data_IF_015975314338
#
_entry.id   IF_015975314338
#
_cell.length_a   1.000
_cell.length_b   1.000
_cell.length_c   1.000
_cell.angle_alpha   90.00
_cell.angle_beta   90.00
_cell.angle_gamma   90.00
#
_symmetry.space_group_name_H-M   'P 1'
#
loop_
_entity.id
_entity.type
_entity.pdbx_description
1 polymer ?
#
# COMPACT_ATOMS: atom_id res chain seq x y z
N UNK A 1 -8.50 -8.63 20.54
CA UNK A 1 -7.34 -8.79 19.10
C UNK A 1 -8.79 -9.37 18.32
N UNK A 2 -9.04 -8.27 16.90
CA UNK A 2 -9.87 -8.58 16.26
C UNK A 2 -9.36 -10.12 15.17
N UNK A 3 -10.15 -10.86 14.57
CA UNK A 3 -9.53 -11.79 14.27
C UNK A 3 -8.93 -11.82 13.24
N UNK A 4 -7.77 -11.54 12.86
CA UNK A 4 -6.93 -10.89 11.31
C UNK A 4 -5.53 -10.28 11.44
N UNK A 5 -5.34 -9.38 12.50
CA UNK A 5 -4.03 -8.91 12.79
C UNK A 5 -2.76 -9.75 13.02
N UNK A 6 -2.01 -10.30 12.06
CA UNK A 6 -0.61 -10.77 11.70
C UNK A 6 0.60 -10.13 12.43
N UNK A 7 0.27 -9.82 13.90
CA UNK A 7 1.79 -9.39 14.27
C UNK A 7 3.07 -9.85 13.62
N UNK A 8 3.89 -9.11 13.47
CA UNK A 8 5.35 -9.56 12.54
C UNK A 8 6.14 -8.68 13.60
N UNK A 9 6.98 -10.31 13.79
CA UNK A 9 8.21 -10.13 14.15
C UNK A 9 9.22 -9.89 13.81
N UNK A 10 9.45 -8.13 13.79
CA UNK A 10 10.59 -7.68 12.82
C UNK A 10 12.19 -8.44 12.56
N UNK A 11 12.57 -8.51 14.18
CA UNK A 11 13.79 -9.52 13.60
C UNK A 11 13.98 -10.27 13.04
N UNK A 12 13.24 -11.41 13.22
CA UNK A 12 13.71 -12.51 12.10
C UNK A 12 12.30 -12.38 10.95
N UNK A 13 11.90 -11.69 10.95
CA UNK A 13 11.09 -11.10 9.69
C UNK A 13 10.48 -12.40 9.33
N UNK A 14 9.61 -12.74 10.09
CA UNK A 14 8.21 -13.70 10.38
C UNK A 14 7.04 -13.14 11.05
N UNK A 15 6.05 -14.05 10.72
CA UNK A 15 4.67 -13.43 11.46
C UNK A 15 5.23 -14.52 12.95
N UNK A 16 4.22 -13.61 13.80
CA UNK A 16 4.53 -13.76 15.45
C UNK A 16 3.20 -15.06 15.34
N UNK A 17 3.67 -15.95 16.28
CA UNK A 17 1.95 -16.43 16.67
C UNK A 17 2.15 -16.73 18.01
N UNK A 18 0.70 -16.75 18.88
CA UNK A 18 0.94 -17.15 20.50
C UNK A 18 2.32 -16.57 20.72
N UNK A 19 2.92 -15.23 20.46
CA UNK A 19 3.99 -14.68 20.82
C UNK A 19 5.08 -15.41 20.98
N UNK A 20 5.37 -15.98 19.72
CA UNK A 20 6.49 -16.36 19.29
C UNK A 20 6.41 -16.57 17.79
N UNK A 21 7.48 -16.43 17.21
CA UNK A 21 8.75 -16.74 16.05
C UNK A 21 9.34 -17.74 15.78
N UNK A 22 9.58 -18.07 14.61
CA UNK A 22 11.10 -19.15 14.08
C UNK A 22 12.11 -18.30 13.90
N UNK A 23 12.97 -19.04 14.34
CA UNK A 23 14.60 -18.41 14.14
C UNK A 23 15.03 -19.08 12.77
N UNK A 24 15.47 -18.03 11.71
CA UNK A 24 15.88 -18.48 10.29
C UNK A 24 17.33 -19.20 9.61
N UNK A 25 17.69 -18.95 11.07
CA UNK A 25 19.59 -19.64 11.04
C UNK A 25 19.31 -21.41 11.58
N UNK A 26 18.32 -21.46 12.49
CA UNK A 26 18.05 -22.45 13.52
C UNK A 26 16.95 -23.56 13.57
N UNK A 27 16.26 -22.66 12.62
CA UNK A 27 14.60 -23.50 12.20
C UNK A 27 13.95 -23.32 13.66
N UNK A 28 14.55 -23.44 14.86
CA UNK A 28 13.99 -23.30 16.21
C UNK A 28 12.51 -22.17 15.83
N UNK A 29 11.19 -22.93 16.81
CA UNK A 29 10.31 -22.11 18.09
C UNK A 29 11.36 -21.30 19.11
N UNK A 30 10.88 -20.20 18.97
CA UNK A 30 11.36 -18.77 19.94
C UNK A 30 10.47 -17.93 20.36
N UNK A 31 10.51 -17.31 21.62
CA UNK A 31 9.48 -16.06 21.79
C UNK A 31 9.87 -15.32 20.61
N UNK A 32 8.79 -14.48 20.44
CA UNK A 32 9.04 -13.08 19.38
C UNK A 32 9.56 -11.90 20.29
N UNK A 33 10.48 -11.62 19.10
CA UNK A 33 11.10 -9.94 19.96
C UNK A 33 10.06 -8.85 20.24
N UNK A 34 10.74 -7.72 20.61
CA UNK A 34 10.04 -6.53 20.28
C UNK A 34 10.76 -5.67 19.74
N UNK A 35 10.44 -4.54 18.63
CA UNK A 35 9.44 -4.62 18.50
C UNK A 35 8.52 -5.22 17.60
N UNK A 36 7.05 -4.87 17.28
CA UNK A 36 6.24 -6.26 16.57
C UNK A 36 5.43 -5.06 15.21
N UNK A 37 4.91 -5.33 13.95
CA UNK A 37 4.19 -4.49 13.21
C UNK A 37 3.20 -5.37 12.45
N UNK A 38 2.52 -4.76 11.72
CA UNK A 38 2.26 -5.23 10.48
C UNK A 38 2.92 -5.47 9.63
N UNK A 39 2.85 -6.96 9.06
CA UNK A 39 3.75 -8.13 8.19
C UNK A 39 4.52 -6.94 7.14
N UNK A 40 5.89 -6.72 6.90
CA UNK A 40 5.88 -6.46 6.13
C UNK A 40 6.13 -7.48 4.46
N UNK A 41 6.46 -6.74 3.36
CA UNK A 41 6.67 -5.27 3.48
C UNK A 41 5.25 -4.42 3.27
N UNK A 42 5.17 -3.90 4.29
CA UNK A 42 4.12 -2.35 3.96
C UNK A 42 4.89 -1.53 3.45
N UNK A 43 4.90 -1.13 2.90
CA UNK A 43 5.36 0.55 1.92
C UNK A 43 4.40 1.52 2.16
N UNK A 44 5.57 2.70 2.58
CA UNK A 44 4.84 3.73 2.51
C UNK A 44 4.31 4.74 0.74
N UNK A 45 3.24 4.61 0.93
CA UNK A 45 2.77 5.18 -0.53
C UNK A 45 2.34 6.53 -0.29
N UNK A 46 2.52 7.25 -1.08
CA UNK A 46 2.43 8.95 -1.66
C UNK A 46 1.90 9.16 -3.30
N UNK A 47 0.92 9.25 -3.10
CA UNK A 47 0.45 10.06 -4.35
C UNK A 47 0.26 11.53 -4.86
N UNK A 48 0.58 11.66 -5.56
CA UNK A 48 0.87 13.43 -5.80
C UNK A 48 0.17 13.57 -7.05
N UNK A 49 -1.39 14.53 -7.08
CA UNK A 49 -1.82 14.99 -8.08
C UNK A 49 -1.14 16.34 -8.77
N UNK A 50 -0.80 16.39 -9.58
CA UNK A 50 -0.44 17.52 -10.82
C UNK A 50 -1.13 18.38 -11.00
N UNK A 51 -2.91 17.57 -11.65
CA UNK A 51 -4.03 18.29 -11.83
C UNK A 51 -4.39 19.47 -10.13
N UNK A 52 -4.74 20.31 -10.51
CA UNK A 52 -5.46 21.08 -9.40
C UNK A 52 -6.60 21.95 -10.00
N UNK A 53 -7.93 21.74 -9.05
CA UNK A 53 -9.15 22.74 -9.86
C UNK A 53 -9.64 23.07 -8.76
N UNK A 54 -9.20 24.41 -8.13
CA UNK A 54 -10.25 25.17 -7.33
C UNK A 54 -11.70 25.14 -7.22
N UNK A 55 -12.26 24.37 -8.43
CA UNK A 55 -13.77 24.69 -8.11
C UNK A 55 -14.46 22.73 -8.15
N UNK A 56 -13.58 22.32 -8.28
CA UNK A 56 -13.94 20.57 -8.31
C UNK A 56 -13.26 20.15 -6.25
N UNK A 57 -13.59 18.98 -6.45
CA UNK A 57 -12.52 17.88 -5.10
C UNK A 57 -11.87 17.29 -5.34
N UNK A 58 -10.80 17.88 -6.37
CA UNK A 58 -9.72 17.05 -6.23
C UNK A 58 -8.79 17.07 -5.52
N UNK A 59 -8.17 15.29 -5.27
CA UNK A 59 -7.13 15.09 -4.65
C UNK A 59 -6.00 15.89 -4.73
N UNK A 60 -5.33 16.02 -4.36
CA UNK A 60 -3.73 16.61 -4.21
C UNK A 60 -2.99 15.95 -3.95
N UNK A 61 -2.82 15.57 -2.86
CA UNK A 61 -1.96 14.74 -1.59
C UNK A 61 -2.14 13.46 -1.28
N UNK A 62 -2.33 12.30 -1.07
CA UNK A 62 -2.73 10.97 -0.51
C UNK A 62 -1.19 10.54 0.07
N UNK A 63 -1.60 9.97 1.47
CA UNK A 63 -0.21 9.10 2.05
C UNK A 63 -0.85 8.19 2.77
N UNK A 64 -0.09 7.07 3.42
CA UNK A 64 -0.60 6.02 4.35
C UNK A 64 0.72 4.32 3.82
N UNK A 65 -0.11 3.74 4.85
CA UNK A 65 0.55 2.71 4.55
C UNK A 65 -0.23 2.06 3.26
N UNK A 66 0.65 1.39 2.60
CA UNK A 66 -0.06 0.05 1.40
C UNK A 66 0.65 -1.04 2.17
N UNK A 67 -0.61 -1.85 2.49
CA UNK A 67 0.19 -3.77 2.59
C UNK A 67 0.16 -4.37 1.88
N UNK A 68 0.25 -3.87 -0.19
CA UNK A 68 0.65 -4.96 -0.91
C UNK A 68 2.40 -4.71 -0.77
N UNK A 69 2.69 -5.67 -1.33
CA UNK A 69 3.88 -5.75 -1.97
C UNK A 69 4.33 -4.85 -3.20
N UNK A 70 5.72 -3.89 -3.33
CA UNK A 70 5.90 -3.08 -4.40
C UNK A 70 5.69 -3.49 -5.87
N UNK A 71 5.92 -4.95 -5.98
CA UNK A 71 5.44 -5.18 -7.44
C UNK A 71 3.83 -5.29 -7.68
N UNK A 72 3.01 -5.55 -6.75
CA UNK A 72 1.61 -5.36 -6.41
C UNK A 72 1.52 -4.00 -7.02
N UNK A 73 1.75 -3.37 -6.25
CA UNK A 73 1.77 -1.21 -6.45
C UNK A 73 1.80 -0.96 -7.74
N UNK A 74 2.85 -1.61 -8.59
CA UNK A 74 3.48 -1.45 -9.59
C UNK A 74 2.54 -1.61 -10.72
N UNK A 75 1.77 -3.39 -10.22
CA UNK A 75 0.54 -3.58 -11.46
C UNK A 75 -0.40 -2.55 -11.54
N UNK A 76 -0.70 -2.20 -9.89
CA UNK A 76 -2.08 -1.58 -9.97
C UNK A 76 -1.54 0.12 -10.68
N UNK A 77 -0.59 0.75 -10.61
CA UNK A 77 -0.45 1.58 -11.21
C UNK A 77 -0.37 1.94 -12.70
N UNK A 78 -0.38 0.92 -13.17
CA UNK A 78 -0.13 -0.02 -14.73
C UNK A 78 -1.38 0.09 -15.39
N UNK A 79 -2.79 -0.38 -14.52
CA UNK A 79 -4.25 -0.44 -14.54
C UNK A 79 -4.48 0.77 -14.91
N UNK A 80 -4.09 2.06 -13.54
CA UNK A 80 -5.21 2.96 -13.85
C UNK A 80 -4.36 4.04 -14.59
N UNK A 81 -3.47 4.06 -15.49
CA UNK A 81 -2.83 4.44 -16.53
C UNK A 81 -3.33 3.95 -18.08
N UNK A 82 -3.56 2.35 -17.92
CA UNK A 82 -4.08 1.80 -19.22
C UNK A 82 -5.70 2.17 -19.65
N UNK A 83 -6.66 1.91 -18.32
CA UNK A 83 -7.79 2.24 -17.82
C UNK A 83 -7.81 4.18 -18.06
N UNK A 84 -7.53 4.87 -18.34
CA UNK A 84 -7.06 6.29 -18.42
C UNK A 84 -7.82 7.25 -17.03
N UNK A 85 -7.77 6.83 -16.03
CA UNK A 85 -7.91 7.17 -15.02
C UNK A 85 -6.68 8.35 -13.96
N UNK A 86 -5.48 8.00 -14.48
CA UNK A 86 -4.38 8.93 -14.43
C UNK A 86 -3.57 9.05 -15.96
N UNK A 87 -2.92 9.97 -15.57
CA UNK A 87 -1.76 9.95 -16.94
C UNK A 87 -0.58 10.10 -15.92
N UNK A 88 0.26 9.26 -16.06
CA UNK A 88 1.33 9.01 -15.29
C UNK A 88 2.85 9.72 -15.63
N UNK A 89 3.27 10.60 -14.60
CA UNK A 89 4.53 11.31 -14.82
C UNK A 89 5.31 10.80 -14.57
N UNK A 90 5.15 10.34 -13.17
CA UNK A 90 6.73 9.46 -12.80
C UNK A 90 6.15 8.32 -11.47
N UNK A 91 6.85 7.38 -11.09
CA UNK A 91 6.97 6.39 -10.30
C UNK A 91 8.34 6.70 -9.43
N UNK A 92 8.32 6.55 -8.67
CA UNK A 92 9.72 6.59 -7.74
C UNK A 92 9.64 5.64 -6.72
N UNK A 93 10.34 4.42 -6.60
CA UNK A 93 10.17 3.65 -5.79
C UNK A 93 11.26 3.10 -5.09
N UNK A 94 11.30 2.83 -3.56
CA UNK A 94 12.60 2.64 -2.98
C UNK A 94 12.03 1.10 -2.49
N UNK A 95 12.84 0.55 -1.48
CA UNK A 95 11.83 -0.84 -0.59
C UNK A 95 11.42 -0.69 0.10
N UNK A 96 11.16 0.77 0.50
CA UNK A 96 9.88 0.97 1.90
C UNK A 96 8.73 2.57 1.37
N UNK A 97 9.31 2.85 0.19
CA UNK A 97 8.24 3.54 -0.21
C UNK A 97 8.29 3.82 -1.28
N UNK A 98 6.94 4.13 -2.12
CA UNK A 98 6.45 4.11 -3.34
C UNK A 98 5.41 5.78 -3.48
N UNK A 99 6.76 6.78 -4.56
CA UNK A 99 5.89 8.08 -5.13
C UNK A 99 5.64 7.95 -6.36
N UNK A 100 4.05 8.42 -6.51
CA UNK A 100 3.24 8.11 -7.91
C UNK A 100 3.29 9.48 -7.49
N UNK A 101 3.63 10.35 -9.20
CA UNK A 101 3.48 11.75 -9.51
C UNK A 101 2.36 11.32 -10.77
N UNK A 102 0.91 11.87 -10.96
CA UNK A 102 0.11 11.73 -11.76
C UNK A 102 -0.80 13.26 -11.99
N UNK A 103 -1.53 13.10 -13.05
CA UNK A 103 -2.49 13.87 -12.91
C UNK A 103 -4.18 13.21 -13.61
N UNK A 104 -4.58 13.59 -12.51
CA UNK A 104 -6.18 13.24 -12.30
C UNK A 104 -7.26 13.79 -12.14
N UNK A 105 -7.89 13.80 -12.74
CA UNK A 105 -9.42 14.59 -12.95
C UNK A 105 -10.87 13.72 -11.22
N UNK A 106 -9.92 12.62 -11.10
CA UNK A 106 -10.82 12.43 -9.76
C UNK A 106 -11.07 12.79 -8.51
N UNK A 107 -12.22 12.76 -8.50
CA UNK A 107 -12.87 13.30 -7.02
C UNK A 107 -11.95 13.01 -5.58
N UNK A 108 -12.10 12.91 -5.03
CA UNK A 108 -11.09 12.55 -3.83
C UNK A 108 -12.06 11.32 -3.16
N UNK A 109 -12.91 10.89 -3.73
CA UNK A 109 -13.66 10.00 -2.96
C UNK A 109 -13.32 8.73 -3.92
N UNK A 110 -13.69 8.79 -5.49
CA UNK A 110 -13.30 8.27 -6.38
C UNK A 110 -11.49 7.64 -6.68
N UNK A 111 -11.05 8.73 -6.40
CA UNK A 111 -9.27 8.33 -5.61
C UNK A 111 -9.63 7.05 -4.65
N UNK A 112 -10.25 7.38 -3.59
CA UNK A 112 -9.77 6.20 -2.07
C UNK A 112 -10.50 5.26 -2.77
N UNK A 113 -11.33 5.21 -3.57
CA UNK A 113 -12.07 3.58 -3.92
C UNK A 113 -11.34 2.83 -5.06
N UNK A 114 -10.60 4.00 -6.10
CA UNK A 114 -9.98 3.09 -7.09
C UNK A 114 -8.12 2.70 -6.71
N UNK A 115 -7.75 3.81 -6.17
CA UNK A 115 -6.23 3.99 -6.06
C UNK A 115 -5.68 3.78 -4.72
N UNK A 116 -6.80 4.05 -3.41
CA UNK A 116 -6.01 3.74 -2.09
C UNK A 116 -6.49 2.30 -1.56
N UNK A 117 -7.33 2.39 -1.61
CA UNK A 117 -7.95 0.72 -1.07
C UNK A 117 -7.45 -0.05 -2.00
N UNK A 118 -6.75 -1.28 -1.91
CA UNK A 118 -6.36 -2.46 -2.50
C UNK A 118 -7.86 -3.61 -2.63
N UNK A 119 -8.21 -3.09 -3.23
CA UNK A 119 -9.99 -3.40 -3.19
C UNK A 119 -10.39 -4.51 -2.99
N UNK A 120 -11.17 -4.98 -2.42
CA UNK A 120 -12.15 -5.95 -2.32
C UNK A 120 -12.72 -5.33 -3.76
N UNK A 121 -12.77 -6.01 -5.08
CA UNK A 121 -14.08 -6.31 -5.66
C UNK A 121 -13.53 -5.17 -6.86
N UNK A 122 -13.02 -5.65 -7.83
CA UNK A 122 -13.99 -4.98 -9.10
C UNK A 122 -15.92 -5.17 -8.45
N UNK A 123 -16.12 -3.94 -8.96
CA UNK A 123 -17.54 -3.18 -9.26
C UNK A 123 -17.26 -2.36 -10.25
N UNK A 124 -17.36 -2.68 -11.49
CA UNK A 124 -17.76 -2.10 -12.80
C UNK A 124 -18.73 -1.40 -12.40
N UNK A 125 -18.47 -0.16 -12.47
CA UNK A 125 -19.74 1.13 -13.27
C UNK A 125 -19.63 1.26 -14.47
N UNK A 126 -20.89 1.14 -15.01
CA UNK A 126 -21.46 0.92 -16.10
C UNK A 126 -21.57 2.45 -16.77
#
# INVERSE_FOLDING_TARGET
MAIGDVAWDVTTKRPIVDGKTINPDTGAVQPASTPTTYGPPTIDIVWQNLHTDPQADVWVLNRGPAGPSIDELFIRVAKLVQDQWITLHSVTVTQYTCVVVCESKMTRDEFHRVAWNFGEGSTVLH
#
